data_IF_323931624718
#
_entry.id   IF_323931624718
#
_cell.length_a   1.000
_cell.length_b   1.000
_cell.length_c   1.000
_cell.angle_alpha   90.00
_cell.angle_beta   90.00
_cell.angle_gamma   90.00
#
_symmetry.space_group_name_H-M   'P 1'
#
loop_
_entity.id
_entity.type
_entity.pdbx_description
1 polymer ?
#
# COMPACT_ATOMS: atom_id res chain seq x y z
N UNK A 1 10.76 9.36 -19.59
CA UNK A 1 10.29 9.90 -20.86
C UNK A 1 9.59 10.75 -20.46
N UNK A 2 8.65 11.29 -19.74
CA UNK A 2 8.13 12.87 -19.82
C UNK A 2 8.26 13.42 -18.57
N UNK A 3 8.21 14.86 -18.45
CA UNK A 3 7.86 15.74 -17.36
C UNK A 3 6.45 15.71 -16.75
N UNK A 4 6.13 15.56 -15.61
CA UNK A 4 5.13 15.60 -14.82
C UNK A 4 4.44 17.34 -14.83
N UNK A 5 3.54 17.71 -15.66
CA UNK A 5 3.15 18.58 -16.03
C UNK A 5 3.08 19.20 -14.26
N UNK A 6 3.24 20.60 -13.74
CA UNK A 6 3.40 21.59 -13.22
C UNK A 6 2.04 21.67 -12.03
N UNK A 7 1.14 21.60 -13.11
CA UNK A 7 -0.60 21.83 -12.26
C UNK A 7 -0.75 20.25 -11.77
N UNK A 8 -0.28 19.30 -11.89
CA UNK A 8 -0.38 18.12 -11.05
C UNK A 8 1.07 17.63 -10.88
N UNK A 9 1.58 18.52 -10.19
CA UNK A 9 3.46 18.07 -9.54
C UNK A 9 3.23 19.05 -7.92
N UNK A 10 1.92 19.86 -7.45
CA UNK A 10 1.87 20.68 -6.08
C UNK A 10 1.84 19.52 -4.82
N UNK A 11 1.20 20.48 -3.62
CA UNK A 11 1.80 19.65 -2.70
C UNK A 11 1.04 18.49 -2.63
N UNK A 12 -0.58 18.72 -2.57
CA UNK A 12 -1.77 17.76 -3.10
C UNK A 12 -2.16 17.37 -4.40
N UNK A 13 -1.14 17.19 -5.00
CA UNK A 13 -1.12 16.21 -6.07
C UNK A 13 -1.53 15.30 -5.87
N UNK A 14 -2.32 14.23 -6.22
CA UNK A 14 -2.55 13.18 -6.18
C UNK A 14 -1.73 11.71 -7.07
N UNK A 15 -1.98 10.77 -6.36
CA UNK A 15 -0.88 9.64 -7.53
C UNK A 15 -2.15 9.21 -9.04
N UNK A 16 -3.14 9.49 -8.56
CA UNK A 16 -4.34 9.35 -9.67
C UNK A 16 -4.07 10.04 -10.80
N UNK A 17 -3.93 11.46 -10.22
CA UNK A 17 -3.46 12.90 -11.95
C UNK A 17 -2.19 12.30 -12.67
N UNK A 18 -1.10 11.84 -11.19
CA UNK A 18 0.05 11.82 -11.80
C UNK A 18 0.07 9.84 -12.65
N UNK A 19 -0.52 9.06 -12.60
CA UNK A 19 -0.57 8.04 -13.01
C UNK A 19 -2.04 8.03 -14.57
N UNK A 20 -2.53 9.04 -14.65
CA UNK A 20 -3.83 9.15 -15.44
C UNK A 20 -2.44 9.80 -16.49
N UNK A 21 -1.93 10.78 -16.02
CA UNK A 21 -1.09 11.78 -17.05
C UNK A 21 -0.12 10.30 -17.88
N UNK A 22 0.50 9.68 -17.10
CA UNK A 22 1.79 8.84 -17.59
C UNK A 22 1.01 8.02 -18.37
N UNK A 23 -0.51 7.53 -18.32
CA UNK A 23 -0.47 5.79 -18.92
C UNK A 23 -1.26 6.58 -20.38
N UNK A 24 -2.05 7.76 -20.41
CA UNK A 24 -2.19 9.05 -21.47
C UNK A 24 -1.02 9.16 -22.14
N UNK A 25 0.34 9.72 -21.70
CA UNK A 25 1.50 9.99 -22.44
C UNK A 25 1.78 9.08 -23.08
N UNK A 26 1.86 8.09 -22.36
CA UNK A 26 2.20 6.47 -23.09
C UNK A 26 1.77 5.91 -24.32
N UNK A 27 0.23 6.20 -23.84
CA UNK A 27 -0.08 6.06 -25.44
C UNK A 27 -0.23 6.82 -26.69
N UNK A 28 0.10 8.20 -26.42
CA UNK A 28 -0.02 9.05 -27.56
C UNK A 28 0.88 9.37 -27.86
N UNK A 29 2.56 9.37 -27.26
CA UNK A 29 3.56 9.36 -27.53
C UNK A 29 4.35 8.38 -28.61
N UNK A 30 4.21 7.03 -27.34
CA UNK A 30 4.68 6.13 -27.63
C UNK A 30 4.41 4.43 -28.13
N UNK A 31 2.95 4.83 -28.29
CA UNK A 31 1.34 4.06 -28.82
C UNK A 31 2.12 2.41 -27.62
N UNK A 32 2.60 2.43 -26.18
CA UNK A 32 2.19 1.88 -25.58
C UNK A 32 1.61 1.70 -24.48
N UNK A 33 0.69 0.75 -24.41
CA UNK A 33 -0.59 0.26 -23.48
C UNK A 33 0.03 -0.39 -22.29
N UNK A 34 0.27 -0.78 -21.73
CA UNK A 34 0.64 -1.31 -20.19
C UNK A 34 -0.32 -2.46 -19.77
N UNK A 35 -0.16 -3.68 -19.70
CA UNK A 35 -0.83 -4.68 -18.99
C UNK A 35 -1.45 -4.46 -17.28
N UNK A 36 -0.58 -3.72 -16.72
CA UNK A 36 -0.39 -3.25 -15.19
C UNK A 36 0.20 -2.26 -15.19
N UNK A 37 0.36 -1.87 -13.74
CA UNK A 37 1.10 -0.51 -13.25
C UNK A 37 1.10 -0.88 -12.24
N UNK A 38 2.64 -0.94 -11.59
CA UNK A 38 3.37 -1.21 -10.53
C UNK A 38 3.65 0.06 -9.93
N UNK A 39 3.36 0.92 -8.70
CA UNK A 39 3.18 1.79 -8.12
C UNK A 39 4.36 1.22 -7.02
N UNK A 40 5.54 2.07 -6.67
CA UNK A 40 6.86 1.49 -6.41
C UNK A 40 7.05 3.32 -5.48
N UNK A 41 6.55 3.35 -4.03
CA UNK A 41 7.00 4.59 -3.47
C UNK A 41 8.09 4.84 -3.31
N UNK A 42 8.81 6.23 -3.55
CA UNK A 42 10.54 6.43 -3.29
C UNK A 42 10.41 6.14 -1.77
N UNK A 43 9.48 6.35 -0.73
CA UNK A 43 9.46 6.38 0.67
C UNK A 43 9.98 5.19 1.12
N UNK A 44 9.49 4.44 0.59
CA UNK A 44 9.96 2.70 0.69
C UNK A 44 11.01 2.24 0.41
N UNK A 45 12.51 2.32 0.68
CA UNK A 45 13.69 2.17 -0.52
C UNK A 45 13.72 0.68 0.03
N UNK A 46 13.89 0.12 0.88
CA UNK A 46 14.14 -0.85 1.40
C UNK A 46 13.07 -2.53 0.68
N UNK A 47 13.08 -2.76 -0.21
CA UNK A 47 12.52 -3.77 -1.32
C UNK A 47 13.51 -4.77 -1.56
N UNK A 48 13.08 -6.10 -1.40
CA UNK A 48 13.48 -7.06 -1.48
C UNK A 48 12.74 -7.47 -2.92
N UNK A 49 13.34 -7.84 -4.36
CA UNK A 49 13.20 -7.84 -5.66
C UNK A 49 11.79 -8.96 -5.58
N UNK A 50 12.38 -10.27 -4.90
CA UNK A 50 11.37 -11.34 -5.20
C UNK A 50 10.00 -11.06 -4.15
N UNK A 51 9.68 -10.41 -3.59
CA UNK A 51 8.81 -9.41 -3.10
C UNK A 51 8.27 -9.41 -4.23
N UNK A 52 8.34 -8.06 -5.00
CA UNK A 52 7.63 -7.58 -6.22
C UNK A 52 7.50 -8.55 -7.20
N UNK A 53 8.08 -9.42 -7.44
CA UNK A 53 7.87 -10.66 -8.13
C UNK A 53 6.67 -11.77 -8.47
N UNK A 54 6.85 -11.82 -7.02
CA UNK A 54 5.78 -12.56 -6.29
C UNK A 54 4.52 -12.12 -6.57
N UNK A 55 4.23 -10.52 -5.68
CA UNK A 55 3.48 -9.56 -5.66
C UNK A 55 2.65 -9.57 -7.21
N UNK A 56 3.72 -9.74 -7.95
CA UNK A 56 3.24 -9.44 -9.88
C UNK A 56 2.32 -10.96 -9.90
N UNK A 57 2.90 -11.69 -9.56
CA UNK A 57 2.70 -12.93 -10.17
C UNK A 57 1.21 -12.96 -9.28
N UNK A 58 1.01 -13.37 -8.21
CA UNK A 58 0.04 -12.95 -7.30
C UNK A 58 -1.26 -12.60 -7.71
N UNK A 59 -0.89 -11.25 -8.80
CA UNK A 59 -1.99 -10.43 -8.92
C UNK A 59 -2.02 -10.66 -10.79
N UNK A 60 -1.41 -11.34 -11.35
CA UNK A 60 -1.65 -11.99 -12.51
C UNK A 60 -2.55 -13.32 -12.57
N UNK A 61 -2.27 -14.05 -11.61
CA UNK A 61 -3.05 -15.47 -10.93
C UNK A 61 -4.77 -14.71 -11.14
N UNK A 62 -5.25 -13.76 -10.31
CA UNK A 62 -6.22 -13.81 -9.59
C UNK A 62 -6.67 -12.19 -10.72
N UNK A 63 -6.52 -12.41 -12.22
CA UNK A 63 -6.72 -10.86 -12.91
C UNK A 63 -8.53 -10.67 -12.86
N UNK A 64 -8.76 -10.90 -12.08
CA UNK A 64 -10.45 -10.42 -11.88
C UNK A 64 -10.50 -9.31 -10.83
N UNK A 65 -8.92 -9.17 -10.11
CA UNK A 65 -8.95 -7.94 -8.98
C UNK A 65 -9.02 -6.58 -9.99
N UNK A 66 -9.38 -5.45 -9.61
CA UNK A 66 -9.01 -4.65 -10.08
C UNK A 66 -7.69 -3.84 -9.67
N UNK A 67 -7.11 -4.32 -8.43
CA UNK A 67 -6.21 -3.88 -7.82
C UNK A 67 -5.26 -4.49 -7.22
N UNK A 68 -4.26 -4.78 -6.62
CA UNK A 68 -3.33 -5.62 -5.61
C UNK A 68 -2.68 -4.16 -4.80
N UNK A 69 -2.89 -4.43 -3.03
CA UNK A 69 -2.59 -3.62 -2.16
C UNK A 69 -1.52 -4.56 -1.35
N UNK A 70 -0.56 -3.82 -0.93
CA UNK A 70 0.63 -4.14 -0.13
C UNK A 70 0.02 -3.72 1.53
N UNK A 71 -0.03 -4.38 2.17
CA UNK A 71 -0.74 -4.53 3.43
C UNK A 71 0.31 -5.29 4.67
N UNK A 72 0.30 -4.30 6.23
CA UNK A 72 0.76 -5.67 7.42
C UNK A 72 -0.65 -5.87 8.29
N UNK A 73 -0.58 -6.56 9.10
CA UNK A 73 -1.44 -6.48 10.48
C UNK A 73 -0.91 -5.41 10.99
N UNK A 74 -2.48 -4.61 11.08
CA UNK A 74 -2.16 -3.81 12.48
C UNK A 74 -1.83 -3.53 13.73
N UNK A 75 -0.42 -3.23 14.27
CA UNK A 75 -0.65 -3.21 15.48
C UNK A 75 -1.72 -2.77 16.47
N UNK A 76 -2.00 -1.19 15.99
CA UNK A 76 -3.15 -0.77 16.94
C UNK A 76 -4.51 -0.99 15.66
N UNK A 77 -5.96 -1.83 16.39
CA UNK A 77 -6.92 -1.95 15.81
C UNK A 77 -7.58 -0.73 15.96
N UNK A 78 -8.54 -0.28 14.82
CA UNK A 78 -9.26 0.86 14.55
C UNK A 78 -10.09 0.79 15.73
N UNK A 79 -10.26 -0.44 15.62
CA UNK A 79 -11.90 -0.10 16.79
C UNK A 79 -11.77 0.48 18.09
N UNK A 80 -10.07 0.75 18.48
CA UNK A 80 -10.16 1.18 20.01
C UNK A 80 -9.28 2.75 19.68
N UNK A 81 -9.72 3.70 18.62
CA UNK A 81 -9.50 4.69 17.58
C UNK A 81 -10.31 5.35 17.88
N UNK A 82 -10.01 6.80 18.42
CA UNK A 82 -10.96 8.16 18.41
C UNK A 82 -10.61 9.06 17.85
N UNK A 83 -11.45 9.60 17.37
CA UNK A 83 -11.70 11.08 16.62
C UNK A 83 -11.89 12.42 17.89
N UNK A 84 -10.68 13.22 17.97
CA UNK A 84 -10.86 14.31 18.85
C UNK A 84 -11.53 15.46 18.32
N UNK A 85 -12.53 15.86 18.77
CA UNK A 85 -13.56 16.92 18.28
C UNK A 85 -14.15 17.55 19.49
N UNK A 86 -13.92 19.23 19.21
CA UNK A 86 -14.32 20.13 20.60
C UNK A 86 -14.62 19.62 21.97
N UNK A 87 -13.48 19.17 21.91
CA UNK A 87 -12.86 18.22 24.00
C UNK A 87 -13.86 17.00 23.78
N UNK A 88 -14.14 16.58 22.47
CA UNK A 88 -14.85 15.44 23.04
C UNK A 88 -14.06 14.51 21.98
N UNK A 89 -14.33 12.65 22.51
CA UNK A 89 -14.12 11.72 21.88
C UNK A 89 -15.57 10.86 21.16
N UNK A 90 -15.10 10.48 19.53
CA UNK A 90 -15.95 9.44 19.07
C UNK A 90 -15.09 8.74 18.56
N UNK A 91 -15.69 7.40 18.33
CA UNK A 91 -14.99 6.61 17.66
C UNK A 91 -14.80 6.59 16.20
N UNK A 92 -13.46 6.28 15.99
CA UNK A 92 -12.92 6.61 14.64
C UNK A 92 -13.57 6.31 13.23
N UNK A 93 -14.17 4.17 13.57
CA UNK A 93 -14.82 3.75 13.11
C UNK A 93 -16.75 4.11 13.36
N UNK A 94 -17.18 3.90 12.08
CA UNK A 94 -18.69 4.38 13.03
C UNK A 94 -19.33 2.87 13.52
N UNK A 95 -18.78 2.40 14.92
CA UNK A 95 -19.09 1.05 15.50
C UNK A 95 -19.61 0.80 16.65
N UNK A 96 -20.17 0.27 17.16
CA UNK A 96 -20.61 0.03 18.28
C UNK A 96 -20.16 0.81 19.31
N UNK A 97 -20.10 1.34 20.43
CA UNK A 97 -18.82 1.98 21.24
C UNK A 97 -18.78 1.34 22.47
N UNK A 98 -19.22 0.07 22.57
CA UNK A 98 -18.65 -1.16 23.04
C UNK A 98 -17.65 -1.67 22.52
N UNK A 99 -17.77 -1.84 21.52
CA UNK A 99 -16.55 -2.37 20.84
C UNK A 99 -14.82 -2.06 21.32
N UNK A 100 -14.96 -0.85 21.64
CA UNK A 100 -13.31 -0.59 22.01
C UNK A 100 -12.96 -1.25 23.63
N UNK A 101 -14.36 -1.31 24.13
CA UNK A 101 -13.85 -2.17 25.55
C UNK A 101 -13.56 -3.69 25.15
N UNK A 102 -14.47 -4.03 24.04
CA UNK A 102 -14.02 -5.62 24.14
C UNK A 102 -12.70 -5.96 23.57
N UNK A 103 -11.96 -7.07 24.21
CA UNK A 103 -10.74 -8.18 24.68
C UNK A 103 -10.36 -7.97 22.62
N UNK A 104 -9.16 -7.70 23.05
CA UNK A 104 -8.43 -7.74 21.12
C UNK A 104 -8.21 -8.59 20.44
N UNK A 105 -8.51 -9.68 21.27
CA UNK A 105 -8.74 -11.42 20.38
C UNK A 105 -10.11 -11.62 20.19
N UNK A 106 -10.86 -11.10 20.36
CA UNK A 106 -12.42 -11.06 19.68
C UNK A 106 -13.01 -10.12 18.71
N UNK A 107 -11.70 -9.05 18.42
CA UNK A 107 -11.67 -8.50 17.60
C UNK A 107 -11.41 -8.72 15.80
N UNK A 108 -11.91 -8.48 15.24
CA UNK A 108 -11.37 -9.12 13.75
C UNK A 108 -10.34 -8.82 13.66
N UNK A 109 -9.14 -9.29 12.77
CA UNK A 109 -8.19 -8.66 12.66
C UNK A 109 -8.22 -8.20 11.84
N UNK A 110 -7.27 -6.63 11.17
CA UNK A 110 -7.69 -5.30 10.64
C UNK A 110 -6.02 -5.18 9.81
N UNK A 111 -5.91 -4.77 8.82
CA UNK A 111 -4.31 -4.60 7.90
C UNK A 111 -4.63 -2.88 7.91
N UNK A 112 -3.29 -2.31 7.64
CA UNK A 112 -2.91 -1.03 7.26
C UNK A 112 -2.45 -1.16 5.97
N UNK A 113 -1.82 -0.34 5.13
CA UNK A 113 -1.76 -0.35 3.91
C UNK A 113 -0.47 0.46 4.10
N UNK A 114 0.56 -0.57 3.56
CA UNK A 114 2.12 -0.08 4.49
C UNK A 114 2.91 0.48 2.85
N UNK A 115 1.97 0.37 1.71
CA UNK A 115 2.83 1.21 1.12
C UNK A 115 4.02 0.78 -0.06
N UNK A 116 4.31 -0.74 0.02
CA UNK A 116 6.03 -1.40 0.12
C UNK A 116 5.53 -1.18 -1.16
N UNK A 117 4.59 -2.16 -2.09
CA UNK A 117 4.03 -2.23 -3.63
C UNK A 117 2.16 -2.21 -3.93
N UNK A 118 1.90 -1.43 -4.76
CA UNK A 118 0.63 -1.41 -5.08
C UNK A 118 0.37 -2.26 -7.04
N UNK A 119 -0.22 -2.32 -7.24
CA UNK A 119 -0.34 -3.02 -8.87
C UNK A 119 -2.13 -2.95 -9.12
N UNK A 120 -1.98 -2.02 -10.00
CA UNK A 120 -3.03 -1.70 -10.51
C UNK A 120 -3.29 -1.35 -11.84
N UNK A 121 -4.52 -2.36 -12.85
CA UNK A 121 -5.03 -2.06 -13.91
C UNK A 121 -5.27 -0.86 -14.50
N UNK A 122 -4.39 -0.41 -15.49
CA UNK A 122 -4.72 0.49 -16.52
C UNK A 122 -6.32 1.05 -16.36
N UNK A 123 -6.79 0.59 -16.84
CA UNK A 123 -8.76 0.67 -16.97
C UNK A 123 -9.11 1.26 -15.61
N UNK A 124 -8.51 0.18 -14.41
CA UNK A 124 -9.19 0.86 -12.82
C UNK A 124 -8.84 2.55 -12.80
N UNK A 125 -7.53 2.65 -13.43
CA UNK A 125 -7.00 4.28 -13.34
C UNK A 125 -8.15 5.29 -14.27
N UNK A 126 -7.88 4.66 -15.67
CA UNK A 126 -8.38 5.64 -16.73
C UNK A 126 -10.37 5.52 -16.78
N UNK A 127 -10.63 4.58 -16.52
CA UNK A 127 -12.18 4.06 -16.72
C UNK A 127 -12.62 4.02 -15.15
N UNK A 128 -12.32 3.98 -14.36
CA UNK A 128 -12.83 3.64 -12.93
C UNK A 128 -12.86 5.32 -11.98
N UNK A 129 -11.29 5.91 -12.77
CA UNK A 129 -10.65 7.13 -11.78
C UNK A 129 -10.25 7.17 -10.48
N UNK A 130 -9.67 5.22 -10.38
CA UNK A 130 -9.40 5.18 -9.03
C UNK A 130 -8.63 4.58 -8.98
N UNK A 131 -7.25 4.86 -7.94
CA UNK A 131 -6.34 3.73 -7.89
C UNK A 131 -6.20 2.65 -6.65
N UNK A 132 -7.43 2.23 -7.13
CA UNK A 132 -7.85 0.79 -5.82
C UNK A 132 -9.13 -0.11 -6.47
N UNK A 133 -9.98 0.83 -7.20
CA UNK A 133 -11.11 0.49 -7.63
C UNK A 133 -12.43 -0.73 -6.24
N UNK A 134 -13.04 -1.08 -6.68
CA UNK A 134 -13.53 -2.57 -5.64
C UNK A 134 -13.40 -3.77 -5.20
N UNK A 135 -12.84 -4.39 -6.34
CA UNK A 135 -12.05 -5.75 -6.20
C UNK A 135 -10.30 -5.48 -5.96
N UNK A 136 -10.37 -5.44 -4.31
CA UNK A 136 -9.12 -5.38 -4.21
C UNK A 136 -8.30 -6.80 -3.68
N UNK A 137 -7.28 -7.22 -4.12
CA UNK A 137 -6.35 -8.24 -3.85
C UNK A 137 -5.21 -7.83 -2.62
N UNK A 138 -5.05 -8.61 -1.37
CA UNK A 138 -4.21 -8.13 -0.73
C UNK A 138 -2.95 -9.06 -1.13
N UNK A 139 -1.80 -8.48 -0.37
CA UNK A 139 -0.32 -8.57 -0.94
C UNK A 139 0.44 -8.38 1.00
N UNK A 140 -0.05 -9.02 1.82
CA UNK A 140 0.27 -9.76 3.25
C UNK A 140 1.80 -9.56 2.99
N UNK A 141 2.76 -8.70 3.59
CA UNK A 141 3.82 -7.94 4.07
C UNK A 141 4.05 -7.64 5.50
N UNK A 142 4.80 -7.70 6.35
CA UNK A 142 5.25 -7.44 7.76
C UNK A 142 6.82 -7.15 7.36
N UNK A 143 7.14 -6.54 8.66
CA UNK A 143 8.24 -5.38 8.87
C UNK A 143 9.24 -4.19 8.03
N UNK A 144 7.81 -4.18 7.22
CA UNK A 144 7.69 -3.23 6.53
C UNK A 144 8.10 -1.64 7.08
N UNK A 145 9.16 -0.82 6.90
CA UNK A 145 8.83 0.79 7.13
C UNK A 145 8.89 1.59 6.35
N UNK A 146 8.02 2.62 6.37
CA UNK A 146 8.23 3.87 4.76
C UNK A 146 9.08 5.04 6.19
N UNK A 147 8.83 6.07 4.99
CA UNK A 147 10.03 7.26 5.47
C UNK A 147 8.98 7.84 5.52
N UNK A 148 8.52 8.24 6.88
CA UNK A 148 7.56 9.39 7.16
C UNK A 148 7.98 10.58 7.52
N UNK A 149 9.39 10.36 8.43
CA UNK A 149 9.56 11.15 9.39
C UNK A 149 11.16 11.14 9.27
N UNK A 150 12.14 11.96 9.89
CA UNK A 150 13.56 11.91 9.72
C UNK A 150 14.18 10.51 10.66
N UNK A 151 13.14 10.38 11.97
CA UNK A 151 13.80 9.64 12.84
C UNK A 151 13.51 7.69 12.24
N UNK A 152 12.92 7.70 10.92
CA UNK A 152 12.65 6.63 9.90
C UNK A 152 14.16 5.99 9.21
N UNK A 153 14.85 7.29 9.18
CA UNK A 153 16.13 6.76 8.14
C UNK A 153 16.78 5.55 8.93
N UNK A 154 17.29 5.80 9.89
CA UNK A 154 18.00 5.05 10.56
C UNK A 154 18.00 3.42 10.73
N UNK A 155 16.17 3.06 10.86
CA UNK A 155 15.73 2.08 10.53
C UNK A 155 15.60 1.26 9.83
N UNK A 156 15.38 2.37 8.49
CA UNK A 156 15.26 1.47 7.09
C UNK A 156 16.59 1.55 6.64
N UNK A 157 17.88 2.31 6.75
CA UNK A 157 18.95 2.12 6.43
C UNK A 157 19.62 0.56 6.91
N UNK A 158 19.33 0.27 8.23
CA UNK A 158 19.54 -1.16 8.88
C UNK A 158 18.85 -1.92 8.20
N UNK A 159 17.91 -1.97 7.79
CA UNK A 159 17.09 -2.49 6.75
C UNK A 159 17.47 -2.57 5.33
N UNK A 160 17.97 -1.76 4.92
CA UNK A 160 18.75 -1.57 3.39
C UNK A 160 20.06 -2.64 3.51
N UNK A 161 21.02 -2.74 4.60
CA UNK A 161 22.16 -3.15 5.45
C UNK A 161 22.02 -4.76 5.08
N UNK A 162 20.88 -5.13 5.45
CA UNK A 162 20.70 -6.52 6.08
C UNK A 162 20.25 -6.92 4.53
N UNK A 163 19.43 -6.34 3.77
CA UNK A 163 19.09 -7.10 1.95
C UNK A 163 20.45 -6.97 1.38
N UNK A 164 21.27 -6.05 1.53
CA UNK A 164 22.69 -5.85 0.63
C UNK A 164 23.34 -6.83 1.23
N UNK A 165 23.06 -7.74 2.22
CA UNK A 165 23.96 -8.57 3.08
C UNK A 165 23.97 -10.06 3.13
N UNK A 166 22.45 -10.05 2.16
CA UNK A 166 21.67 -11.26 2.32
C UNK A 166 21.51 -11.82 3.49
N UNK A 167 21.71 -11.67 4.68
CA UNK A 167 20.79 -11.83 6.06
C UNK A 167 19.55 -11.69 5.86
N UNK A 168 19.01 -13.04 6.43
CA UNK A 168 18.04 -13.52 6.91
C UNK A 168 17.06 -12.05 7.01
N UNK A 169 16.05 -11.65 6.53
CA UNK A 169 15.09 -10.39 7.42
C UNK A 169 14.61 -11.98 8.58
N UNK A 170 14.46 -10.82 9.87
CA UNK A 170 13.97 -11.80 11.32
C UNK A 170 12.24 -11.93 10.77
N UNK A 171 11.57 -12.61 9.93
CA UNK A 171 10.38 -12.87 9.35
C UNK A 171 10.84 -13.96 10.05
N UNK A 172 9.88 -14.09 11.70
CA UNK A 172 8.65 -14.76 12.09
C UNK A 172 8.13 -15.52 11.19
N UNK A 173 7.96 -16.25 10.59
CA UNK A 173 6.75 -17.51 9.65
C UNK A 173 5.75 -17.47 10.60
N UNK A 174 4.59 -16.33 11.40
CA UNK A 174 3.74 -17.19 11.88
C UNK A 174 3.00 -17.44 10.56
N UNK A 175 3.12 -19.14 11.21
CA UNK A 175 1.57 -19.37 9.56
C UNK A 175 0.38 -18.54 9.69
N UNK A 176 0.18 -17.62 8.48
CA UNK A 176 -0.96 -17.28 7.91
C UNK A 176 -1.83 -17.72 7.11
N UNK A 177 -1.49 -19.15 6.10
CA UNK A 177 -2.20 -19.78 5.74
C UNK A 177 -2.94 -20.95 6.59
N UNK A 178 -3.36 -20.91 7.88
CA UNK A 178 -4.39 -21.69 8.66
C UNK A 178 -5.80 -20.85 8.78
N UNK A 179 -6.80 -21.06 8.22
CA UNK A 179 -7.94 -20.85 7.94
C UNK A 179 -8.46 -21.40 7.05
#
# INVERSE_FOLDING_TARGET
PFIRPEEISQDLSTDLECFTHALNWLDDAEKYQPSLVVHLRPTGPARIISNIDNAISLFLENMDCDSLRSVSLADQTPYKMWLHRDNRLSPAMNSDLDLSSTPRQQLEKVYWQNGYIDIVKPKTILDLQSMTGKNVLPFIINNIKDIDYFHDIPIVEEQLKKIVSGEPNDEKEEDFYSV
#
